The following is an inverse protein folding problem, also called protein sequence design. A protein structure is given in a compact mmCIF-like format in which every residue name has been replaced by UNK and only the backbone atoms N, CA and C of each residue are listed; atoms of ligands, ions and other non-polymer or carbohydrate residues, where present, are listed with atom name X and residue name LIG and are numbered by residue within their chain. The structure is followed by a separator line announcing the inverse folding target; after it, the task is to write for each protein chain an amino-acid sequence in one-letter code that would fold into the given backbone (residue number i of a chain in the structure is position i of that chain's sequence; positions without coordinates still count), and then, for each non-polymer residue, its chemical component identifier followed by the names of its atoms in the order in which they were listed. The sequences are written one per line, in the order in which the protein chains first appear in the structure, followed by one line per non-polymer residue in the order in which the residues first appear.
data_IF_587070637287
#
_entry.id   IF_587070637287
#
_cell.length_a   1.000
_cell.length_b   1.000
_cell.length_c   1.000
_cell.angle_alpha   90.00
_cell.angle_beta   90.00
_cell.angle_gamma   90.00
#
_symmetry.space_group_name_H-M   'P 1'
#
loop_
_entity.id
_entity.type
_entity.pdbx_description
1 polymer ?
#
# COMPACT_ATOMS: atom_id res chain seq x y z
N UNK A 1 5.65 -6.41 -8.94
CA UNK A 1 6.35 -7.10 -10.51
C UNK A 1 8.11 -7.76 -9.37
N UNK A 2 7.63 -7.40 -8.22
CA UNK A 2 9.35 -7.61 -7.46
C UNK A 2 9.24 -9.33 -7.38
N UNK A 3 8.33 -10.04 -7.18
CA UNK A 3 8.33 -11.55 -7.10
C UNK A 3 8.01 -12.21 -8.04
N UNK A 4 8.34 -11.80 -9.35
CA UNK A 4 8.59 -12.93 -11.09
C UNK A 4 9.99 -13.34 -10.40
N UNK A 5 9.67 -14.76 -10.71
CA UNK A 5 10.75 -15.65 -11.22
C UNK A 5 11.60 -15.17 -12.16
N UNK A 6 12.92 -15.17 -12.74
CA UNK A 6 13.73 -15.23 -13.56
C UNK A 6 13.16 -15.72 -14.68
N UNK A 7 12.80 -17.03 -14.97
CA UNK A 7 11.89 -17.80 -15.78
C UNK A 7 11.30 -16.36 -16.67
N UNK A 8 10.05 -16.26 -15.52
CA UNK A 8 9.02 -15.37 -16.18
C UNK A 8 9.76 -13.88 -16.69
N UNK A 9 10.71 -13.76 -16.03
CA UNK A 9 11.21 -12.17 -16.48
C UNK A 9 11.33 -12.73 -18.05
N UNK A 10 12.23 -13.72 -18.27
CA UNK A 10 13.04 -14.09 -19.68
C UNK A 10 12.10 -14.27 -20.62
N UNK A 11 10.97 -14.54 -20.27
CA UNK A 11 9.58 -14.90 -21.28
C UNK A 11 9.25 -13.27 -21.33
N UNK A 12 8.87 -12.42 -20.56
CA UNK A 12 8.51 -10.91 -20.59
C UNK A 12 9.69 -10.36 -21.77
N UNK A 13 10.42 -10.44 -21.84
CA UNK A 13 11.60 -9.84 -22.09
C UNK A 13 11.15 -9.15 -24.20
N UNK A 14 11.07 -10.48 -24.71
CA UNK A 14 10.52 -10.67 -26.26
C UNK A 14 9.28 -10.09 -26.19
N UNK A 15 8.43 -10.36 -25.09
CA UNK A 15 7.04 -10.01 -25.84
C UNK A 15 7.16 -8.33 -25.22
N UNK A 16 8.02 -7.69 -23.87
CA UNK A 16 8.07 -6.05 -24.18
C UNK A 16 8.97 -5.74 -25.42
N UNK A 17 9.57 -6.30 -26.26
CA UNK A 17 10.61 -5.44 -27.38
C UNK A 17 9.89 -5.59 -28.72
N UNK A 18 9.37 -7.20 -28.98
CA UNK A 18 9.60 -7.44 -30.43
C UNK A 18 7.90 -8.09 -30.37
N UNK A 19 6.92 -7.62 -29.46
CA UNK A 19 5.72 -8.27 -29.86
C UNK A 19 5.23 -10.31 -29.57
N UNK A 20 6.27 -10.82 -29.06
CA UNK A 20 6.36 -12.33 -29.17
C UNK A 20 6.92 -12.76 -28.14
N UNK A 21 5.91 -14.13 -27.72
CA UNK A 21 6.29 -15.01 -26.83
C UNK A 21 6.85 -16.52 -27.56
N UNK A 22 7.72 -16.86 -26.76
CA UNK A 22 8.51 -17.92 -27.20
C UNK A 22 8.45 -18.77 -25.47
N UNK A 23 7.63 -19.90 -26.67
CA UNK A 23 6.80 -21.07 -25.79
C UNK A 23 7.91 -22.24 -25.92
N UNK A 24 8.37 -22.97 -24.82
CA UNK A 24 9.36 -24.26 -25.06
C UNK A 24 8.63 -25.10 -24.50
N UNK A 25 7.90 -26.02 -25.59
CA UNK A 25 7.58 -27.42 -25.36
C UNK A 25 8.58 -28.52 -25.41
N UNK A 26 8.69 -29.30 -24.39
CA UNK A 26 9.40 -30.32 -23.97
C UNK A 26 10.61 -30.33 -23.56
N UNK A 27 11.52 -31.77 -23.16
CA UNK A 27 12.51 -31.18 -22.13
C UNK A 27 13.30 -31.47 -23.10
N UNK A 28 14.91 -31.35 -22.80
CA UNK A 28 15.93 -31.95 -23.59
C UNK A 28 16.14 -31.38 -25.06
N UNK A 29 16.77 -32.17 -25.65
CA UNK A 29 17.27 -32.26 -27.11
C UNK A 29 15.88 -32.26 -28.18
N UNK A 30 15.25 -32.42 -27.66
CA UNK A 30 13.91 -32.77 -28.61
C UNK A 30 13.02 -31.84 -28.43
N UNK A 31 13.24 -30.45 -27.45
CA UNK A 31 12.52 -29.62 -27.43
C UNK A 31 12.35 -28.32 -28.14
N UNK A 32 10.98 -27.84 -28.84
CA UNK A 32 10.42 -26.89 -30.00
C UNK A 32 10.14 -25.73 -29.38
N UNK A 33 10.48 -24.56 -29.59
CA UNK A 33 10.20 -23.66 -29.56
C UNK A 33 8.78 -23.39 -30.51
N UNK A 34 7.82 -22.35 -29.88
CA UNK A 34 6.81 -22.11 -30.65
C UNK A 34 6.76 -20.79 -30.41
N UNK A 35 7.22 -19.76 -31.41
CA UNK A 35 6.70 -18.21 -31.71
C UNK A 35 4.74 -17.61 -31.61
N UNK A 36 4.58 -16.98 -30.54
CA UNK A 36 3.45 -16.68 -30.69
C UNK A 36 3.20 -14.84 -31.10
N UNK A 37 2.68 -14.41 -31.71
CA UNK A 37 2.74 -12.60 -31.92
C UNK A 37 1.49 -12.30 -31.32
N UNK A 38 1.89 -11.34 -30.54
CA UNK A 38 1.31 -10.73 -29.59
C UNK A 38 0.75 -9.53 -30.38
N UNK A 39 -0.21 -8.91 -29.89
CA UNK A 39 -0.87 -8.14 -30.73
C UNK A 39 0.01 -6.87 -29.94
N UNK A 40 -0.13 -5.25 -29.91
CA UNK A 40 0.51 -4.38 -29.45
C UNK A 40 0.03 -4.19 -27.93
N UNK A 41 0.56 -3.69 -26.93
CA UNK A 41 -0.22 -3.78 -25.47
C UNK A 41 0.67 -2.90 -24.98
N UNK A 42 0.14 -2.39 -23.50
CA UNK A 42 1.13 -1.47 -22.78
C UNK A 42 1.23 -2.38 -21.47
N UNK A 43 2.69 -2.61 -20.83
CA UNK A 43 2.32 -3.37 -20.04
C UNK A 43 2.94 -2.05 -18.74
N UNK A 44 2.01 -2.64 -17.96
CA UNK A 44 1.99 -1.20 -16.34
C UNK A 44 2.64 -2.34 -15.37
N UNK A 45 3.54 -1.84 -14.53
CA UNK A 45 4.22 -2.90 -13.63
C UNK A 45 4.02 -2.26 -12.28
N UNK A 46 3.82 -2.48 -11.06
CA UNK A 46 3.77 -1.68 -9.70
C UNK A 46 4.68 -2.74 -8.63
N UNK A 47 5.42 -1.99 -7.90
CA UNK A 47 6.18 -2.49 -6.96
C UNK A 47 6.61 -1.51 -6.21
N UNK A 48 6.73 -2.01 -4.65
CA UNK A 48 7.22 -1.34 -3.29
C UNK A 48 8.44 -1.63 -3.18
N UNK A 49 9.13 -2.53 -4.03
CA UNK A 49 10.39 -2.58 -4.18
C UNK A 49 11.16 -2.63 -5.46
N UNK A 50 11.51 -1.22 -5.61
CA UNK A 50 12.40 -1.10 -7.22
C UNK A 50 13.83 -1.60 -6.84
N UNK A 51 14.51 -1.45 -5.93
CA UNK A 51 15.68 -1.99 -6.06
C UNK A 51 16.10 -3.57 -6.28
N UNK A 52 14.91 -4.61 -5.90
CA UNK A 52 14.66 -5.82 -6.33
C UNK A 52 14.59 -5.91 -7.76
N UNK A 53 13.99 -5.16 -8.46
CA UNK A 53 13.87 -5.28 -9.80
C UNK A 53 15.04 -5.80 -10.62
N UNK A 54 14.81 -6.22 -11.35
CA UNK A 54 16.40 -6.76 -12.57
C UNK A 54 16.93 -5.60 -13.20
N UNK A 55 18.13 -5.59 -13.39
CA UNK A 55 17.82 -4.39 -14.41
C UNK A 55 17.59 -4.47 -15.55
N UNK A 56 17.81 -5.87 -16.43
CA UNK A 56 17.42 -5.82 -17.61
C UNK A 56 15.88 -5.63 -17.45
N UNK A 57 14.71 -5.98 -16.56
CA UNK A 57 13.67 -5.69 -16.77
C UNK A 57 13.36 -4.24 -16.52
N UNK A 58 13.83 -3.35 -15.46
CA UNK A 58 13.54 -1.98 -15.07
C UNK A 58 13.88 -1.47 -16.47
N UNK A 59 14.82 -1.55 -17.23
CA UNK A 59 15.37 -1.02 -18.57
C UNK A 59 14.39 -1.21 -19.55
N UNK A 60 13.56 -2.14 -19.16
CA UNK A 60 12.50 -2.19 -20.68
C UNK A 60 11.17 -1.50 -20.13
N UNK A 61 11.25 -0.89 -18.76
CA UNK A 61 10.06 0.15 -18.43
C UNK A 61 10.68 1.29 -18.84
N UNK A 62 10.03 2.05 -20.20
CA UNK A 62 9.94 3.69 -20.79
C UNK A 62 9.82 4.65 -19.73
N UNK A 63 8.95 4.06 -19.12
CA UNK A 63 8.86 5.25 -18.30
C UNK A 63 8.30 4.99 -16.87
N UNK A 64 9.41 5.43 -16.02
CA UNK A 64 9.13 4.57 -14.22
C UNK A 64 8.67 6.24 -13.95
N UNK A 65 7.86 6.18 -13.03
CA UNK A 65 6.82 6.86 -11.81
C UNK A 65 7.56 6.42 -10.21
N UNK A 66 7.90 7.35 -9.42
CA UNK A 66 7.62 7.22 -8.53
C UNK A 66 6.33 7.87 -7.61
N UNK A 67 5.25 6.95 -6.89
CA UNK A 67 4.44 7.56 -6.32
C UNK A 67 4.52 7.86 -4.97
N UNK A 68 4.29 9.51 -4.72
CA UNK A 68 3.98 10.38 -3.62
C UNK A 68 2.75 9.56 -2.78
N UNK A 69 3.51 9.30 -1.44
CA UNK A 69 1.73 9.51 -0.19
C UNK A 69 0.99 10.88 -0.96
N UNK A 70 -0.04 10.54 -0.18
CA UNK A 70 -1.18 11.45 -0.95
C UNK A 70 -1.31 12.75 0.37
N UNK A 71 -1.95 13.70 0.24
CA UNK A 71 -1.91 15.16 1.18
C UNK A 71 -2.92 14.80 2.08
N UNK A 72 -3.46 15.05 3.23
CA UNK A 72 -4.94 14.75 4.03
C UNK A 72 -5.88 15.47 3.34
N UNK A 73 -5.71 16.89 1.99
CA UNK A 73 -6.64 16.98 1.47
C UNK A 73 -7.33 15.95 0.56
N UNK A 74 -5.96 15.54 -0.34
CA UNK A 74 -6.69 14.38 -1.57
C UNK A 74 -7.13 13.39 -0.46
N UNK A 75 -6.79 12.93 0.18
CA UNK A 75 -7.32 11.85 1.00
C UNK A 75 -8.75 11.98 1.72
N UNK A 76 -8.91 13.01 2.09
CA UNK A 76 -9.90 13.89 2.63
C UNK A 76 -10.88 13.71 0.99
N UNK A 77 -10.94 14.34 0.11
CA UNK A 77 -11.73 13.79 -1.15
C UNK A 77 -11.59 12.57 -1.21
N UNK A 78 -10.78 11.71 -1.27
CA UNK A 78 -11.18 9.75 -1.11
C UNK A 78 -12.15 9.46 -0.14
N UNK A 79 -12.13 10.09 0.94
CA UNK A 79 -12.58 9.41 1.92
C UNK A 79 -14.74 9.66 1.64
N UNK A 80 -14.63 10.87 1.29
CA UNK A 80 -15.84 11.35 0.98
C UNK A 80 -16.33 10.77 -0.42
N UNK A 81 -15.90 10.48 -1.20
CA UNK A 81 -16.02 9.75 -2.54
C UNK A 81 -16.14 8.10 -1.70
N UNK A 82 -15.80 7.48 -0.77
CA UNK A 82 -15.79 6.30 -0.71
C UNK A 82 -16.93 6.26 0.26
N UNK A 83 -17.19 7.20 0.83
CA UNK A 83 -18.15 7.67 2.05
C UNK A 83 -19.85 7.33 0.99
N UNK A 84 -19.98 8.25 0.16
CA UNK A 84 -20.83 8.17 -1.02
C UNK A 84 -21.50 6.57 -1.78
N UNK A 85 -19.94 5.97 -1.91
CA UNK A 85 -20.21 4.57 -2.06
C UNK A 85 -20.58 3.61 -1.78
N UNK A 86 -20.43 3.78 -0.52
CA UNK A 86 -20.82 2.75 0.50
C UNK A 86 -21.70 3.40 1.32
N UNK A 87 -23.03 4.83 0.86
CA UNK A 87 -23.64 5.21 1.35
C UNK A 87 -24.15 5.37 3.02
N UNK A 88 -22.79 5.99 3.11
CA UNK A 88 -22.78 6.46 4.96
C UNK A 88 -22.35 7.91 4.70
N UNK A 89 -23.55 8.40 5.64
CA UNK A 89 -23.64 10.25 6.24
C UNK A 89 -22.27 10.13 6.26
N UNK A 90 -21.40 11.26 5.83
CA UNK A 90 -20.11 11.76 6.81
C UNK A 90 -19.86 13.43 6.13
N UNK A 91 -19.70 13.91 7.27
CA UNK A 91 -19.11 15.33 6.96
C UNK A 91 -18.01 15.27 6.70
N UNK A 92 -17.65 17.14 5.87
CA UNK A 92 -16.46 17.22 5.21
C UNK A 92 -15.27 16.84 6.34
N UNK A 93 -15.45 17.63 7.98
CA UNK A 93 -15.16 17.37 8.81
C UNK A 93 -14.43 16.21 9.48
N UNK A 94 -15.39 15.55 9.58
CA UNK A 94 -15.32 13.99 9.81
C UNK A 94 -14.59 13.52 8.76
N UNK A 95 -14.57 13.41 7.51
CA UNK A 95 -13.76 13.19 6.34
C UNK A 95 -11.98 13.62 6.70
N UNK A 96 -12.22 15.08 7.24
CA UNK A 96 -10.76 15.37 7.08
C UNK A 96 -9.76 14.99 8.29
N UNK A 97 -10.53 14.53 9.52
CA UNK A 97 -10.23 13.70 10.66
C UNK A 97 -9.60 12.24 10.04
N UNK A 98 -10.64 11.74 9.69
CA UNK A 98 -10.10 10.48 9.13
C UNK A 98 -8.59 10.62 8.00
N UNK A 99 -8.80 11.42 7.16
CA UNK A 99 -7.78 11.42 6.34
C UNK A 99 -6.50 11.88 7.00
N UNK A 100 -6.55 12.77 8.25
CA UNK A 100 -5.34 13.23 8.77
C UNK A 100 -4.57 12.24 9.47
N UNK A 101 -5.36 11.05 10.43
CA UNK A 101 -4.61 9.86 10.85
C UNK A 101 -4.34 8.50 9.28
N UNK A 102 -4.51 8.82 8.26
CA UNK A 102 -4.36 7.81 7.26
C UNK A 102 -3.08 7.86 6.52
N UNK A 103 -2.02 8.49 7.44
CA UNK A 103 -0.53 8.59 7.21
C UNK A 103 -0.47 8.74 5.47
N UNK A 104 -1.11 9.14 4.73
CA UNK A 104 -0.94 9.36 3.27
C UNK A 104 -1.49 8.23 2.77
N UNK A 105 -2.00 7.64 2.90
CA UNK A 105 -2.36 5.71 2.61
C UNK A 105 -4.11 5.43 2.39
N UNK A 106 -4.36 5.30 1.15
CA UNK A 106 -5.92 5.56 0.90
C UNK A 106 -6.54 4.16 0.99
N UNK A 107 -5.25 3.21 0.98
CA UNK A 107 -6.12 2.05 1.79
C UNK A 107 -6.43 2.01 3.52
N UNK A 108 -5.74 2.73 4.22
CA UNK A 108 -5.85 2.77 5.67
C UNK A 108 -7.21 4.21 5.68
N UNK A 109 -7.11 4.87 4.88
CA UNK A 109 -8.05 5.65 5.15
C UNK A 109 -9.61 5.20 4.84
N UNK A 110 -9.66 4.69 4.32
CA UNK A 110 -10.91 3.71 3.58
C UNK A 110 -11.00 2.16 4.51
N UNK A 111 -9.93 1.66 5.18
CA UNK A 111 -10.27 1.22 6.31
C UNK A 111 -10.87 1.65 7.80
N UNK A 112 -10.16 2.74 8.01
CA UNK A 112 -10.42 3.69 8.79
C UNK A 112 -12.13 4.01 8.75
N UNK A 113 -12.50 4.68 7.11
CA UNK A 113 -13.78 4.92 7.48
C UNK A 113 -14.42 3.79 8.01
N UNK A 114 -14.22 2.68 7.32
CA UNK A 114 -15.32 1.57 7.65
C UNK A 114 -15.24 0.93 8.97
N UNK A 115 -14.44 1.48 10.08
CA UNK A 115 -14.08 1.11 11.42
C UNK A 115 -15.49 2.54 11.88
N UNK A 116 -14.94 3.66 11.87
CA UNK A 116 -15.33 4.91 12.01
C UNK A 116 -17.14 4.95 11.91
N UNK A 117 -17.38 4.20 10.84
CA UNK A 117 -18.90 4.09 10.49
C UNK A 117 -19.51 2.97 11.25
N UNK A 118 -19.01 2.03 11.66
CA UNK A 118 -18.90 0.79 12.94
C UNK A 118 -19.61 1.60 14.19
N UNK A 119 -18.73 2.18 14.87
CA UNK A 119 -18.90 3.47 15.62
C UNK A 119 -19.96 4.21 15.29
N UNK A 120 -20.32 4.73 14.05
CA UNK A 120 -21.68 6.10 14.04
C UNK A 120 -22.62 5.60 13.98
N UNK A 121 -23.10 4.14 13.82
CA UNK A 121 -24.10 2.89 13.62
C UNK A 121 -24.18 2.42 15.10
N UNK A 122 -23.27 2.54 16.37
CA UNK A 122 -23.45 1.85 17.21
C UNK A 122 -23.49 2.94 18.48
N UNK A 123 -23.17 4.54 18.16
CA UNK A 123 -22.98 5.11 18.73
C UNK A 123 -23.75 6.68 19.11
N UNK A 124 -24.10 6.97 17.77
CA UNK A 124 -24.61 8.12 17.17
C UNK A 124 -26.07 7.30 16.51
N UNK A 125 -26.40 8.83 15.10
CA UNK A 125 -27.10 8.57 14.47
C UNK A 125 -26.62 7.76 13.12
N UNK A 126 -25.54 7.37 12.67
CA UNK A 126 -25.30 6.63 11.88
C UNK A 126 -24.37 7.48 10.58
N UNK A 127 -24.40 8.99 11.38
CA UNK A 127 -23.74 9.85 10.48
C UNK A 127 -22.01 10.01 11.17
N UNK A 128 -20.78 10.46 10.58
CA UNK A 128 -20.39 10.69 10.55
C UNK A 128 -19.36 11.84 10.52
N UNK A 129 -19.34 12.60 12.06
CA UNK A 129 -19.01 13.77 12.22
C UNK A 129 -17.25 13.65 12.80
N UNK A 130 -16.66 15.40 13.05
CA UNK A 130 -15.43 15.08 13.69
C UNK A 130 -15.41 14.58 15.15
N UNK A 131 -16.38 14.62 15.39
CA UNK A 131 -16.05 14.23 17.10
C UNK A 131 -16.16 12.93 16.92
N UNK A 132 -17.11 12.61 16.35
CA UNK A 132 -17.57 10.77 16.14
C UNK A 132 -15.92 10.16 15.48
N UNK A 133 -15.71 10.51 14.37
CA UNK A 133 -14.20 10.20 13.91
C UNK A 133 -13.30 10.27 14.83
N UNK A 134 -13.01 11.40 15.65
CA UNK A 134 -12.18 11.44 17.01
C UNK A 134 -12.28 10.35 18.41
N UNK A 135 -13.56 10.38 18.31
CA UNK A 135 -13.86 9.03 19.58
C UNK A 135 -13.53 7.95 18.74
N UNK A 136 -14.11 7.57 17.79
CA UNK A 136 -13.72 6.15 16.96
C UNK A 136 -12.73 5.74 17.06
N UNK A 137 -11.75 6.99 16.58
CA UNK A 137 -9.95 5.96 16.25
C UNK A 137 -9.11 6.33 17.46
N UNK A 138 -9.96 7.24 18.74
CA UNK A 138 -9.06 6.92 20.05
C UNK A 138 -9.50 5.56 20.62
N UNK A 139 -10.87 5.27 20.12
CA UNK A 139 -11.14 3.95 20.84
C UNK A 139 -10.14 2.49 19.69
N UNK A 140 -10.21 2.78 18.69
CA UNK A 140 -8.80 1.77 17.79
C UNK A 140 -7.45 2.24 18.01
N UNK A 141 -7.03 2.88 19.46
CA UNK A 141 -5.95 3.21 19.68
C UNK A 141 -4.71 3.95 18.65
N UNK A 142 -5.76 5.00 17.92
CA UNK A 142 -4.81 5.39 16.83
C UNK A 142 -4.86 6.84 17.30
N UNK A 143 -3.67 7.39 17.39
CA UNK A 143 -3.54 8.90 17.76
C UNK A 143 -3.65 10.16 16.77
N UNK A 144 -3.73 11.21 16.90
CA UNK A 144 -3.34 12.51 16.40
C UNK A 144 -2.71 12.28 14.97
N UNK A 145 -1.65 11.71 15.05
CA UNK A 145 -0.82 11.44 13.91
C UNK A 145 -0.90 10.05 13.27
N UNK A 146 -1.77 9.18 13.26
CA UNK A 146 -2.14 8.11 13.37
C UNK A 146 -1.26 6.80 13.54
N UNK A 147 -0.69 7.22 14.63
CA UNK A 147 0.04 5.84 15.05
C UNK A 147 -0.78 4.89 15.99
N UNK A 148 -0.73 3.62 15.92
CA UNK A 148 -1.02 2.59 16.75
C UNK A 148 -0.25 2.74 17.71
N UNK A 149 -0.90 1.53 18.53
CA UNK A 149 0.02 0.96 19.83
C UNK A 149 1.06 0.79 19.87
N UNK A 150 1.70 -0.08 18.63
CA UNK A 150 3.31 -0.70 18.01
C UNK A 150 3.92 0.74 18.12
N UNK A 151 3.28 1.65 16.98
CA UNK A 151 4.04 2.45 16.31
C UNK A 151 4.68 3.07 17.57
N UNK A 152 3.91 3.69 18.41
CA UNK A 152 3.92 4.17 20.01
C UNK A 152 5.32 3.86 20.73
N UNK A 153 4.59 2.45 20.53
CA UNK A 153 5.63 1.64 21.45
C UNK A 153 7.32 1.75 20.97
N UNK A 154 7.16 1.81 19.59
CA UNK A 154 8.67 1.83 18.81
C UNK A 154 9.35 2.71 18.98
N UNK A 155 8.37 3.76 18.76
CA UNK A 155 9.09 5.54 18.64
C UNK A 155 9.41 5.33 20.54
N UNK A 156 9.11 4.76 21.32
CA UNK A 156 8.68 5.16 22.87
C UNK A 156 10.65 4.30 23.63
N UNK A 157 10.60 3.22 22.76
CA UNK A 157 12.03 2.69 22.90
C UNK A 157 12.73 3.03 22.20
N UNK A 158 13.05 3.48 20.72
CA UNK A 158 14.28 4.56 20.53
C UNK A 158 14.49 5.61 21.43
N UNK A 159 13.35 5.91 21.71
CA UNK A 159 13.69 7.51 22.27
C UNK A 159 14.16 7.60 23.87
N UNK A 160 13.23 6.36 24.49
CA UNK A 160 14.02 6.33 26.03
C UNK A 160 15.02 4.93 26.07
N UNK A 161 14.75 4.27 25.68
CA UNK A 161 15.54 2.74 25.40
C UNK A 161 17.67 3.19 25.08
N UNK A 162 17.14 3.92 23.61
CA UNK A 162 18.29 4.26 23.16
C UNK A 162 18.86 5.91 22.49
N UNK A 163 18.26 6.62 23.24
CA UNK A 163 18.11 7.78 23.10
C UNK A 163 18.31 8.55 22.02
N UNK A 164 17.14 7.92 20.85
CA UNK A 164 17.13 8.60 19.75
C UNK A 164 17.86 8.44 19.01
N UNK A 165 18.99 6.92 19.10
CA UNK A 165 19.88 7.17 18.32
C UNK A 165 19.53 5.91 17.36
N UNK A 166 20.49 5.28 16.65
CA UNK A 166 20.63 4.05 15.72
C UNK A 166 20.31 2.85 15.89
N UNK A 167 19.46 1.86 15.90
CA UNK A 167 19.52 0.80 16.97
C UNK A 167 18.89 0.03 15.85
N UNK A 168 19.48 -1.70 15.57
CA UNK A 168 19.08 -2.52 14.60
C UNK A 168 17.84 -2.94 14.74
N UNK A 169 17.34 -3.52 13.29
CA UNK A 169 16.28 -3.93 13.76
C UNK A 169 15.70 -5.33 14.34
N UNK A 170 16.67 -6.29 14.31
CA UNK A 170 16.60 -7.06 15.08
C UNK A 170 16.15 -7.35 17.05
N UNK A 171 17.23 -6.10 17.39
CA UNK A 171 17.30 -5.79 18.62
C UNK A 171 15.60 -4.96 19.09
N UNK A 172 14.95 -4.15 17.72
CA UNK A 172 14.33 -3.21 17.90
C UNK A 172 13.60 -4.82 18.13
N UNK A 173 12.89 -5.46 17.44
CA UNK A 173 11.91 -6.43 16.97
C UNK A 173 12.07 -7.82 18.27
N UNK A 174 13.44 -7.94 18.92
CA UNK A 174 13.61 -8.77 20.30
C UNK A 174 12.91 -7.73 21.49
N UNK A 175 13.24 -6.71 21.62
CA UNK A 175 12.69 -6.19 22.35
C UNK A 175 11.40 -5.46 22.93
N UNK A 176 10.28 -6.00 21.33
CA UNK A 176 9.14 -5.45 21.40
C UNK A 176 8.58 -6.51 21.59
N UNK A 177 9.05 -7.69 21.44
CA UNK A 177 8.29 -8.73 21.28
C UNK A 177 8.14 -9.33 20.22
N UNK A 178 8.01 -8.97 19.07
CA UNK A 178 7.51 -8.73 17.59
C UNK A 178 8.39 -9.89 16.77
N UNK A 179 8.12 -10.35 15.80
CA UNK A 179 9.13 -10.99 14.85
C UNK A 179 9.77 -10.51 13.26
#
# INVERSE_FOLDING_TARGET
IHRLSRQVEEVLYPAMEDYVLDIIMGNGPSARSIRIDLPKFTLIGATTRSGQLSAPLRDRFGVIQRLELYTPEELCSIVQRSAIILAIPCTKDGAMEIAKRSRGTPRIATRLLKRVRDYAEVLGDGKITQELADIALGREDIDKLGLDRLDRRLLEMIIKGYNGGPVGLETLASALGEE
#
